data_IF_060888892330
#
_entry.id   IF_060888892330
#
_cell.length_a   1.000
_cell.length_b   1.000
_cell.length_c   1.000
_cell.angle_alpha   90.00
_cell.angle_beta   90.00
_cell.angle_gamma   90.00
#
_symmetry.space_group_name_H-M   'P 1'
#
loop_
_entity.id
_entity.type
_entity.pdbx_description
1 polymer ?
#
# COMPACT_ATOMS: atom_id res chain seq x y z
N UNK A 1 -1.04 8.82 3.14
CA UNK A 1 -1.56 7.19 3.52
C UNK A 1 -0.49 6.01 3.89
N UNK A 2 -1.35 5.38 4.61
CA UNK A 2 -0.49 4.47 5.04
C UNK A 2 0.46 4.12 4.84
N UNK A 3 1.09 4.14 3.30
CA UNK A 3 1.70 3.23 2.66
C UNK A 3 2.15 3.41 1.23
N UNK A 4 3.52 4.06 1.55
CA UNK A 4 4.36 4.61 0.17
C UNK A 4 3.74 4.06 -1.36
N UNK A 5 4.26 4.59 -2.34
CA UNK A 5 3.73 3.79 -3.20
C UNK A 5 4.82 2.63 -3.90
N UNK A 6 6.18 2.63 -3.31
CA UNK A 6 6.83 1.53 -3.17
C UNK A 6 6.87 0.35 -2.37
N UNK A 7 6.33 0.89 -1.27
CA UNK A 7 5.75 -0.21 -0.26
C UNK A 7 4.66 -1.15 -0.93
N UNK A 8 3.27 -0.24 -1.51
CA UNK A 8 2.45 -0.85 -2.52
C UNK A 8 2.61 -1.74 -3.49
N UNK A 9 4.17 -1.15 -4.18
CA UNK A 9 4.38 -2.23 -5.57
C UNK A 9 4.59 -3.49 -5.37
N UNK A 10 5.41 -3.31 -3.81
CA UNK A 10 6.27 -4.20 -2.72
C UNK A 10 5.45 -5.35 -2.52
N UNK A 11 4.47 -4.78 -1.74
CA UNK A 11 3.30 -5.65 -1.27
C UNK A 11 2.22 -6.53 -2.57
N UNK A 12 2.15 -5.54 -4.01
CA UNK A 12 1.25 -6.52 -4.86
C UNK A 12 2.26 -7.70 -5.37
N UNK A 13 3.56 -6.98 -5.60
CA UNK A 13 4.17 -8.76 -5.84
C UNK A 13 4.31 -9.92 -4.93
N UNK A 14 4.28 -9.50 -3.69
CA UNK A 14 4.18 -10.87 -2.69
C UNK A 14 2.78 -11.12 -2.75
N UNK A 15 1.75 -10.79 -2.70
CA UNK A 15 0.58 -11.08 -3.13
C UNK A 15 0.09 -11.70 -4.14
N UNK A 16 0.73 -11.09 -5.22
CA UNK A 16 0.45 -11.91 -7.22
C UNK A 16 1.69 -13.32 -6.68
N UNK A 17 2.71 -13.63 -5.98
CA UNK A 17 3.23 -14.68 -5.62
C UNK A 17 2.60 -15.78 -4.79
N UNK A 18 1.83 -14.81 -3.68
CA UNK A 18 1.31 -16.06 -3.28
C UNK A 18 -0.21 -16.66 -3.86
N UNK A 19 -0.72 -15.91 -5.04
CA UNK A 19 -1.76 -15.97 -5.17
C UNK A 19 -1.09 -17.78 -6.63
N UNK A 20 -0.29 -17.68 -6.91
CA UNK A 20 0.20 -18.55 -7.61
C UNK A 20 0.20 -19.95 -6.76
N UNK A 21 0.25 -20.02 -5.48
CA UNK A 21 0.68 -20.85 -4.23
C UNK A 21 -0.29 -21.60 -3.82
N UNK A 22 -1.50 -20.51 -3.27
CA UNK A 22 -2.85 -21.08 -3.08
C UNK A 22 -3.97 -21.72 -4.28
N UNK A 23 -4.42 -22.73 -3.65
CA UNK A 23 -5.46 -23.93 -4.29
C UNK A 23 -6.47 -23.70 -3.65
N UNK A 24 -7.00 -22.56 -2.54
CA UNK A 24 -8.10 -22.33 -2.02
C UNK A 24 -9.36 -21.19 -2.22
N UNK A 25 -10.21 -22.17 -2.58
CA UNK A 25 -11.00 -21.32 -3.56
C UNK A 25 -11.71 -20.47 -3.11
N UNK A 26 -11.85 -20.10 -1.67
CA UNK A 26 -12.24 -18.90 -0.93
C UNK A 26 -11.04 -17.89 -0.52
N UNK A 27 -10.22 -18.53 -0.03
CA UNK A 27 -9.03 -17.82 0.38
C UNK A 27 -8.34 -17.15 -1.10
N UNK A 28 -8.41 -16.87 -2.17
CA UNK A 28 -8.30 -16.93 -3.18
C UNK A 28 -9.25 -15.75 -3.66
N UNK A 29 -10.48 -15.64 -3.43
CA UNK A 29 -11.44 -14.85 -3.60
C UNK A 29 -10.85 -12.98 -2.99
N UNK A 30 -10.82 -13.24 -1.47
CA UNK A 30 -10.50 -12.22 -0.54
C UNK A 30 -8.80 -11.88 -1.38
N UNK A 31 -7.79 -12.66 -1.74
CA UNK A 31 -6.92 -12.58 -2.44
C UNK A 31 -7.14 -11.03 -3.41
N UNK A 32 -7.51 -11.97 -4.42
CA UNK A 32 -7.91 -11.54 -5.68
C UNK A 32 -8.48 -10.38 -5.58
N UNK A 33 -9.33 -10.04 -4.46
CA UNK A 33 -9.87 -8.62 -4.22
C UNK A 33 -8.91 -7.73 -3.84
N UNK A 34 -8.09 -7.99 -2.65
CA UNK A 34 -7.32 -7.30 -1.90
C UNK A 34 -6.28 -7.34 -3.38
N UNK A 35 -5.71 -7.80 -3.93
CA UNK A 35 -4.93 -7.73 -5.35
C UNK A 35 -5.46 -6.41 -6.08
N UNK A 36 -6.76 -6.50 -6.79
CA UNK A 36 -7.52 -5.26 -7.49
C UNK A 36 -7.40 -4.37 -6.93
N UNK A 37 -7.49 -4.29 -5.51
CA UNK A 37 -7.86 -3.04 -4.82
C UNK A 37 -6.40 -2.22 -4.83
N UNK A 38 -5.05 -2.82 -4.50
CA UNK A 38 -3.87 -2.31 -4.12
C UNK A 38 -3.74 -1.97 -5.19
N UNK A 39 -3.99 -2.55 -6.56
CA UNK A 39 -3.43 -2.28 -8.23
C UNK A 39 -4.17 -1.23 -8.67
N UNK A 40 -5.19 -1.23 -7.88
CA UNK A 40 -6.03 0.72 -8.08
C UNK A 40 -5.50 1.79 -7.60
N UNK A 41 -5.37 1.49 -6.14
CA UNK A 41 -4.61 2.37 -5.74
C UNK A 41 -3.12 2.87 -6.37
N UNK A 42 -2.36 1.69 -6.80
CA UNK A 42 -0.72 2.53 -7.35
C UNK A 42 -1.56 2.97 -8.56
N UNK A 43 -2.53 2.81 -9.95
CA UNK A 43 -3.02 3.23 -10.33
C UNK A 43 -3.19 4.96 -10.35
N UNK A 44 -4.38 4.83 -9.24
CA UNK A 44 -4.71 5.81 -8.65
C UNK A 44 -3.55 7.13 -8.53
N UNK A 45 -1.94 6.24 -8.01
CA UNK A 45 -1.55 7.49 -7.75
C UNK A 45 -0.28 7.60 -9.02
N UNK A 46 -0.21 6.97 -9.53
CA UNK A 46 0.34 7.58 -11.13
C UNK A 46 -0.63 8.25 -12.03
N UNK A 47 -1.78 8.10 -11.40
CA UNK A 47 -2.97 9.54 -12.47
C UNK A 47 -2.86 10.17 -11.84
N UNK A 48 -2.58 10.49 -10.20
CA UNK A 48 -3.04 11.66 -9.59
C UNK A 48 -1.61 12.10 -8.65
N UNK A 49 -0.56 12.40 -10.28
CA UNK A 49 0.28 13.02 -9.90
C UNK A 49 0.27 14.65 -9.73
N UNK A 50 -0.30 15.17 -9.15
CA UNK A 50 -1.21 16.21 -8.35
C UNK A 50 -0.62 16.04 -6.98
N UNK A 51 0.87 16.38 -6.10
CA UNK A 51 1.31 16.53 -5.27
C UNK A 51 0.94 15.88 -4.11
N UNK A 52 1.30 14.77 -3.70
CA UNK A 52 0.68 14.63 -2.55
C UNK A 52 1.76 15.35 -1.42
N UNK A 53 1.08 15.85 -0.66
CA UNK A 53 1.48 17.13 0.28
C UNK A 53 2.05 16.02 1.55
N UNK A 54 3.14 15.69 1.60
CA UNK A 54 4.19 14.68 2.66
C UNK A 54 3.68 14.87 3.92
N UNK A 55 2.85 14.28 4.13
CA UNK A 55 1.94 14.29 5.72
C UNK A 55 2.67 13.04 5.98
N UNK A 56 4.32 12.95 6.00
CA UNK A 56 4.92 12.28 6.99
C UNK A 56 5.00 12.77 8.00
N UNK A 57 4.63 12.10 9.02
CA UNK A 57 4.42 12.80 10.93
C UNK A 57 6.33 12.46 11.07
N UNK A 58 6.28 13.77 11.02
CA UNK A 58 7.58 14.28 11.94
C UNK A 58 7.97 14.02 13.06
N UNK A 59 7.64 12.81 13.33
CA UNK A 59 8.62 12.36 14.84
C UNK A 59 9.66 12.87 15.99
N UNK A 60 10.28 13.71 15.23
CA UNK A 60 11.47 14.00 15.84
C UNK A 60 10.79 15.84 16.81
N UNK A 61 9.53 16.06 16.30
CA UNK A 61 8.62 17.36 16.77
C UNK A 61 8.29 16.75 18.22
N UNK A 62 7.55 15.60 18.60
CA UNK A 62 7.53 15.53 19.71
C UNK A 62 8.72 15.53 20.81
N UNK A 63 9.40 15.90 20.65
CA UNK A 63 10.64 15.63 21.93
C UNK A 63 11.60 16.69 22.04
N UNK A 64 10.28 18.33 21.70
CA UNK A 64 10.82 19.85 22.24
C UNK A 64 9.97 20.20 23.23
N UNK A 65 8.97 19.52 23.83
CA UNK A 65 7.92 20.30 25.11
C UNK A 65 7.94 19.83 25.56
N UNK A 66 9.20 19.27 26.10
CA UNK A 66 10.01 19.04 27.67
C UNK A 66 10.52 20.24 28.06
N UNK A 67 10.55 21.05 28.56
CA UNK A 67 11.01 21.88 29.81
C UNK A 67 10.06 22.72 29.99
#
# INVERSE_FOLDING_TARGET
MLFSKSQKKLILEVLLKERRRLFSKHKGELLDQTIADLSQMVRNEDINITEPKDNSIDWSSRRKKRK
#
